data_IF_437464723492
#
_entry.id   IF_437464723492
#
_cell.length_a   1.000
_cell.length_b   1.000
_cell.length_c   1.000
_cell.angle_alpha   90.00
_cell.angle_beta   90.00
_cell.angle_gamma   90.00
#
_symmetry.space_group_name_H-M   'P 1'
#
loop_
_entity.id
_entity.type
_entity.pdbx_description
1 polymer ?
#
# COMPACT_ATOMS: atom_id res chain seq x y z
N UNK A 1 -3.03 -3.11 -14.36
CA UNK A 1 -2.76 -2.91 -12.74
C UNK A 1 -1.72 -3.13 -11.92
N UNK A 2 -1.29 -2.10 -11.26
CA UNK A 2 -0.23 -2.06 -9.89
C UNK A 2 -0.57 -3.13 -9.13
N UNK A 3 0.54 -4.27 -9.25
CA UNK A 3 0.03 -5.44 -8.06
C UNK A 3 0.75 -4.58 -6.62
N UNK A 4 -0.10 -4.54 -5.76
CA UNK A 4 0.78 -4.37 -4.65
C UNK A 4 1.65 -5.12 -4.44
N UNK A 5 2.73 -4.41 -4.09
CA UNK A 5 4.30 -5.01 -3.40
C UNK A 5 3.87 -5.70 -1.97
N UNK A 6 3.73 -6.80 -1.48
CA UNK A 6 3.41 -7.74 -0.58
C UNK A 6 4.81 -7.88 -0.01
N UNK A 7 5.49 -7.23 0.90
CA UNK A 7 6.49 -8.17 1.23
C UNK A 7 5.74 -9.12 2.28
N UNK A 8 6.60 -10.36 1.96
CA UNK A 8 6.24 -11.26 2.91
C UNK A 8 7.24 -10.87 3.95
N UNK A 9 6.76 -11.02 5.14
CA UNK A 9 7.59 -10.75 6.05
C UNK A 9 8.58 -11.95 6.63
N UNK A 10 8.04 -13.59 6.35
CA UNK A 10 8.48 -14.47 6.72
C UNK A 10 9.32 -15.19 5.63
N UNK A 11 9.46 -14.49 4.62
CA UNK A 11 10.16 -14.44 3.40
C UNK A 11 11.99 -13.77 3.79
N UNK A 12 11.99 -12.80 4.67
CA UNK A 12 12.99 -11.49 4.74
C UNK A 12 13.86 -12.85 5.97
N UNK A 13 14.56 -13.47 4.61
CA UNK A 13 15.98 -14.43 5.06
C UNK A 13 17.01 -13.88 5.07
N UNK A 14 17.44 -12.57 4.89
CA UNK A 14 18.89 -12.03 4.95
C UNK A 14 18.95 -10.62 4.17
N UNK A 15 19.71 -9.95 4.67
CA UNK A 15 20.31 -8.33 3.83
C UNK A 15 20.21 -8.48 2.41
N UNK A 16 20.67 -9.54 1.85
CA UNK A 16 20.45 -9.52 0.35
C UNK A 16 19.10 -9.75 -0.19
N UNK A 17 18.06 -10.54 0.38
CA UNK A 17 17.33 -10.49 0.13
C UNK A 17 16.30 -9.19 0.25
N UNK A 18 16.55 -8.25 1.34
CA UNK A 18 15.88 -6.85 1.81
C UNK A 18 16.35 -5.96 0.68
N UNK A 19 17.49 -6.04 0.04
CA UNK A 19 18.02 -5.17 -1.19
C UNK A 19 17.47 -5.45 -2.37
N UNK A 20 17.28 -6.91 -2.95
CA UNK A 20 16.53 -7.11 -3.87
C UNK A 20 15.44 -7.01 -4.13
N UNK A 21 14.59 -7.20 -3.12
CA UNK A 21 12.82 -6.76 -2.71
C UNK A 21 12.94 -5.15 -2.56
N UNK A 22 13.76 -4.55 -2.13
CA UNK A 22 13.31 -2.92 -2.51
C UNK A 22 13.72 -2.86 -4.02
N UNK A 23 14.84 -2.68 -4.08
CA UNK A 23 14.95 -2.71 -5.77
C UNK A 23 13.66 -3.03 -6.83
N UNK A 24 13.44 -4.45 -6.71
CA UNK A 24 12.32 -4.80 -7.27
C UNK A 24 11.12 -3.28 -7.11
N UNK A 25 10.83 -3.23 -5.70
CA UNK A 25 9.45 -2.68 -5.35
C UNK A 25 9.53 -1.26 -6.06
N UNK A 26 10.93 -0.32 -6.47
CA UNK A 26 11.13 0.61 -7.27
C UNK A 26 11.34 0.40 -8.50
N UNK A 27 11.73 -0.86 -9.11
CA UNK A 27 11.50 -0.83 -10.94
C UNK A 27 10.07 -0.86 -10.97
N UNK A 28 8.76 -1.40 -10.01
CA UNK A 28 7.64 -1.70 -9.96
C UNK A 28 7.05 -0.23 -9.79
N UNK A 29 7.63 1.06 -9.45
CA UNK A 29 6.85 2.15 -9.87
C UNK A 29 6.36 2.29 -8.33
N UNK A 30 6.81 2.05 -6.67
CA UNK A 30 6.54 2.29 -5.75
C UNK A 30 6.34 3.45 -5.37
N UNK A 31 7.70 4.45 -6.06
CA UNK A 31 7.61 5.63 -5.87
C UNK A 31 6.35 6.68 -6.72
N UNK A 32 5.95 6.19 -7.36
CA UNK A 32 4.92 6.82 -8.60
C UNK A 32 3.82 6.94 -7.75
N UNK A 33 3.59 5.91 -7.26
CA UNK A 33 2.31 5.20 -6.90
C UNK A 33 2.22 6.14 -5.10
N UNK A 34 3.24 6.06 -4.67
CA UNK A 34 3.31 6.99 -3.43
C UNK A 34 3.19 8.50 -4.02
N UNK A 35 3.61 9.00 -4.62
CA UNK A 35 3.43 10.22 -5.19
C UNK A 35 1.58 10.53 -5.47
N UNK A 36 1.36 9.41 -6.28
CA UNK A 36 -0.10 9.96 -7.01
C UNK A 36 -1.21 9.46 -5.27
N UNK A 37 -0.53 8.62 -4.36
CA UNK A 37 -1.30 8.82 -3.40
C UNK A 37 -1.90 9.63 -2.35
N UNK A 38 -0.56 10.54 -2.51
CA UNK A 38 -0.73 11.78 -1.57
C UNK A 38 -1.70 12.83 -2.38
N UNK A 39 -1.78 12.64 -3.72
CA UNK A 39 -2.92 13.82 -4.54
C UNK A 39 -4.44 12.89 -4.70
N UNK A 40 -4.38 11.79 -4.90
CA UNK A 40 -5.60 11.23 -4.90
C UNK A 40 -6.48 10.45 -3.65
N UNK A 41 -5.64 10.60 -2.78
CA UNK A 41 -6.18 9.22 -1.50
C UNK A 41 -5.20 7.97 -1.74
N UNK A 42 -4.77 7.11 -0.43
CA UNK A 42 -4.62 5.99 -0.17
C UNK A 42 -5.53 4.73 -0.18
N UNK A 43 -4.83 3.77 -0.91
CA UNK A 43 -5.53 2.16 -1.41
C UNK A 43 -6.42 2.38 0.15
N UNK A 44 -7.58 1.25 0.71
CA UNK A 44 -7.72 1.14 1.70
C UNK A 44 -6.87 -0.32 2.28
N UNK A 45 -6.75 -0.47 3.08
CA UNK A 45 -6.38 -1.50 3.55
C UNK A 45 -7.11 -2.77 3.51
N UNK A 46 -6.74 -3.69 3.63
CA UNK A 46 -7.08 -4.85 3.53
C UNK A 46 -8.14 -5.64 4.66
N UNK A 47 -9.26 -5.86 4.60
CA UNK A 47 -10.36 -6.08 5.11
C UNK A 47 -11.03 -4.69 5.23
N UNK A 48 -10.50 -3.53 5.07
CA UNK A 48 -11.51 -2.23 5.13
C UNK A 48 -11.98 -2.03 3.99
N UNK A 49 -12.48 -2.39 2.82
CA UNK A 49 -12.33 -2.06 1.63
C UNK A 49 -13.85 -1.37 1.71
N UNK A 50 -14.77 -2.59 2.42
CA UNK A 50 -16.14 -1.60 2.77
C UNK A 50 -16.78 -0.75 3.41
N UNK A 51 -15.53 -0.49 4.14
CA UNK A 51 -15.71 0.50 5.13
C UNK A 51 -15.40 2.20 5.13
N UNK A 52 -14.62 1.99 3.69
CA UNK A 52 -14.79 3.20 2.65
C UNK A 52 -15.47 3.48 1.45
N UNK A 53 -16.34 4.67 2.09
CA UNK A 53 -17.08 4.76 0.88
C UNK A 53 -16.36 4.87 -0.65
N UNK A 54 -16.72 4.94 -1.99
CA UNK A 54 -16.61 5.20 -2.85
C UNK A 54 -16.69 6.88 -3.34
N UNK A 55 -16.05 6.96 -3.82
CA UNK A 55 -16.20 8.49 -5.04
C UNK A 55 -17.19 8.08 -6.08
N UNK A 56 -17.25 9.58 -7.01
CA UNK A 56 -18.36 9.25 -7.91
C UNK A 56 -17.72 8.50 -9.46
N UNK A 57 -16.12 8.07 -8.96
CA UNK A 57 -15.82 7.03 -10.15
C UNK A 57 -15.96 5.75 -10.07
N UNK A 58 -16.20 5.52 -8.68
CA UNK A 58 -16.62 4.29 -7.84
C UNK A 58 -14.72 3.66 -7.07
N UNK A 59 -13.91 4.48 -6.93
CA UNK A 59 -12.97 4.50 -6.45
C UNK A 59 -13.05 4.61 -4.58
N UNK A 60 -12.61 4.09 -3.83
CA UNK A 60 -12.10 3.74 -2.72
C UNK A 60 -10.72 4.23 -2.38
N UNK A 61 -10.79 5.45 -1.38
CA UNK A 61 -9.67 5.65 -1.16
C UNK A 61 -9.63 6.62 0.54
N UNK A 62 -8.45 6.53 0.75
CA UNK A 62 -8.75 6.86 2.68
C UNK A 62 -7.83 8.11 2.56
N UNK A 63 -7.25 8.93 3.60
CA UNK A 63 -6.22 9.57 4.34
C UNK A 63 -5.23 8.99 4.42
N UNK A 64 -4.01 9.64 4.53
CA UNK A 64 -2.80 9.43 4.79
C UNK A 64 -2.79 9.23 6.52
N UNK A 65 -3.66 10.02 7.17
CA UNK A 65 -3.61 9.47 8.42
C UNK A 65 -4.45 8.07 9.00
N UNK A 66 -5.10 7.89 8.28
CA UNK A 66 -5.89 6.74 8.01
C UNK A 66 -5.44 5.55 7.62
N UNK A 67 -4.74 6.00 6.30
CA UNK A 67 -3.55 4.57 6.04
C UNK A 67 -2.37 4.40 7.03
N UNK A 68 -1.86 5.72 7.46
CA UNK A 68 -0.34 5.36 8.64
C UNK A 68 -1.46 4.56 10.20
N UNK A 69 -2.30 4.66 10.16
CA UNK A 69 -2.98 4.58 11.74
C UNK A 69 -3.35 2.98 11.82
N UNK A 70 -2.39 2.22 12.53
CA UNK A 70 -2.92 0.74 12.68
C UNK A 70 -4.29 0.92 13.53
N UNK A 71 -5.19 0.11 13.31
CA UNK A 71 -6.26 -0.15 14.32
C UNK A 71 -6.14 -1.41 14.97
N UNK A 72 -5.97 -0.91 16.34
CA UNK A 72 -6.20 -2.11 17.35
C UNK A 72 -6.40 -3.54 16.57
N UNK A 73 -5.96 -4.27 16.86
CA UNK A 73 -6.75 -5.56 16.83
C UNK A 73 -7.39 -5.93 18.26
N UNK A 74 -8.61 -6.55 18.10
CA UNK A 74 -9.33 -7.05 19.56
C UNK A 74 -9.17 -8.78 19.42
#
# INVERSE_FOLDING_TARGET
IMRMLTVQPHLITDKGYLVRTIKYAIDCGVRDQWSQARTLGYPPKEGMEEEVEPDPYGIRSMTEKEYRTLKPVS
#
